data_IF_867634684709
#
_entry.id   IF_867634684709
#
_cell.length_a   1.000
_cell.length_b   1.000
_cell.length_c   1.000
_cell.angle_alpha   90.00
_cell.angle_beta   90.00
_cell.angle_gamma   90.00
#
_symmetry.space_group_name_H-M   'P 1'
#
loop_
_entity.id
_entity.type
_entity.pdbx_description
1 polymer ?
#
# COMPACT_ATOMS: atom_id res chain seq x y z
N UNK A 1 0.56 30.36 51.10
CA UNK A 1 1.24 31.18 49.71
C UNK A 1 2.01 30.83 49.40
N UNK A 2 2.27 30.93 47.74
CA UNK A 2 2.87 30.75 46.89
C UNK A 2 4.20 31.42 46.87
N UNK A 3 5.71 30.43 47.19
CA UNK A 3 6.57 31.20 47.05
C UNK A 3 7.13 31.90 45.75
N UNK A 4 6.87 32.75 45.67
CA UNK A 4 7.51 33.52 43.98
C UNK A 4 9.26 33.46 43.70
N UNK A 5 9.14 32.76 42.93
CA UNK A 5 10.98 32.78 42.62
C UNK A 5 11.69 33.37 41.72
N UNK A 6 11.81 34.80 41.51
CA UNK A 6 12.63 35.37 40.35
C UNK A 6 13.65 35.63 40.20
N UNK A 7 13.87 34.91 38.97
CA UNK A 7 15.48 34.87 38.51
C UNK A 7 15.87 36.23 37.78
N UNK A 8 16.91 37.51 38.05
CA UNK A 8 17.46 38.10 38.14
C UNK A 8 19.23 37.84 37.48
N UNK A 9 19.41 38.11 36.07
CA UNK A 9 20.99 37.83 35.77
C UNK A 9 20.67 36.56 35.64
N UNK A 10 20.48 35.50 36.32
CA UNK A 10 20.01 33.90 36.13
C UNK A 10 20.25 33.29 37.26
N UNK A 11 20.42 34.02 38.24
CA UNK A 11 20.33 33.70 39.99
C UNK A 11 18.90 33.79 40.52
N UNK A 12 18.47 32.64 41.18
CA UNK A 12 17.33 32.84 41.72
C UNK A 12 16.95 33.65 43.20
N UNK A 13 16.12 34.71 43.31
CA UNK A 13 15.86 34.91 44.12
C UNK A 13 14.68 35.07 44.88
N UNK A 14 14.45 34.86 46.17
CA UNK A 14 12.83 34.96 47.19
C UNK A 14 12.54 35.92 47.74
N UNK A 15 11.35 36.28 47.29
CA UNK A 15 10.93 37.90 47.78
C UNK A 15 10.30 37.66 48.82
N UNK A 16 10.54 38.66 49.97
CA UNK A 16 10.48 38.38 51.30
C UNK A 16 9.13 39.24 51.49
N UNK A 17 8.58 38.93 52.65
CA UNK A 17 7.17 40.05 53.19
C UNK A 17 7.06 41.17 53.30
N UNK A 18 8.35 41.42 53.57
CA UNK A 18 9.12 43.14 53.50
C UNK A 18 9.56 43.30 52.12
N UNK A 19 8.66 43.13 51.04
CA UNK A 19 9.31 43.78 49.85
C UNK A 19 10.32 43.75 49.11
N UNK A 20 11.90 42.97 50.16
CA UNK A 20 13.22 42.52 49.96
C UNK A 20 13.50 41.31 49.33
N UNK A 21 14.46 41.15 48.58
CA UNK A 21 14.90 39.99 47.93
C UNK A 21 16.05 39.43 48.26
N UNK A 22 15.57 37.97 48.70
CA UNK A 22 17.21 36.93 48.95
C UNK A 22 17.45 35.98 48.06
N UNK A 23 18.73 36.14 47.78
CA UNK A 23 19.23 34.76 47.29
C UNK A 23 18.48 33.22 47.45
N UNK A 24 17.97 32.76 46.90
CA UNK A 24 17.30 31.35 46.77
C UNK A 24 18.46 30.65 46.82
N UNK A 25 18.49 29.60 47.84
CA UNK A 25 19.38 28.54 47.83
C UNK A 25 19.47 27.99 46.13
N UNK A 26 20.90 27.78 45.77
CA UNK A 26 21.00 27.23 44.81
C UNK A 26 20.64 25.78 44.89
N UNK A 27 19.90 25.28 43.70
CA UNK A 27 19.58 23.43 44.35
C UNK A 27 21.18 22.85 44.21
N UNK A 28 21.56 22.52 45.33
CA UNK A 28 23.53 21.89 44.81
C UNK A 28 23.39 20.86 43.60
N UNK A 29 24.37 21.09 42.71
CA UNK A 29 24.69 20.31 41.57
C UNK A 29 24.36 18.86 41.61
N UNK A 30 24.72 18.29 43.11
CA UNK A 30 24.57 16.90 43.41
C UNK A 30 23.55 16.35 43.17
N UNK A 31 22.05 17.21 43.24
CA UNK A 31 20.91 16.83 42.85
C UNK A 31 20.85 16.33 40.98
N UNK A 32 21.17 17.41 39.97
CA UNK A 32 21.58 17.09 38.72
C UNK A 32 22.35 16.12 38.31
N UNK A 33 23.10 15.60 39.65
CA UNK A 33 23.97 14.67 38.53
C UNK A 33 23.76 13.16 39.30
N UNK A 34 22.73 13.17 40.73
CA UNK A 34 21.76 12.02 40.52
C UNK A 34 20.52 11.90 39.79
N UNK A 35 19.64 13.02 39.28
CA UNK A 35 18.66 12.68 38.11
C UNK A 35 19.34 12.22 36.78
N UNK A 36 20.33 12.37 36.76
CA UNK A 36 21.03 12.25 35.16
C UNK A 36 21.46 10.63 35.39
N UNK A 37 22.36 10.09 36.42
CA UNK A 37 22.41 8.69 36.76
C UNK A 37 21.47 7.90 36.97
N UNK A 38 20.23 8.09 37.48
CA UNK A 38 18.64 7.62 37.13
C UNK A 38 18.38 7.66 35.96
N UNK A 39 18.42 8.73 34.89
CA UNK A 39 17.78 8.72 33.74
C UNK A 39 19.04 7.51 33.17
N UNK A 40 20.40 7.70 33.40
CA UNK A 40 21.20 6.60 32.51
C UNK A 40 20.76 5.28 32.91
N UNK A 41 20.42 5.19 33.94
CA UNK A 41 20.36 3.45 34.44
C UNK A 41 19.56 2.79 33.74
N UNK A 42 17.74 4.15 33.79
CA UNK A 42 16.56 3.90 33.07
C UNK A 42 17.19 3.46 31.90
N UNK A 43 17.94 4.13 30.77
CA UNK A 43 18.21 4.27 29.30
C UNK A 43 19.02 2.77 28.95
N UNK A 44 19.78 2.18 30.20
CA UNK A 44 20.86 1.06 30.15
C UNK A 44 19.89 -0.33 30.68
N UNK A 45 18.53 0.27 31.43
CA UNK A 45 17.79 -1.47 32.14
C UNK A 45 16.76 -0.83 30.62
N UNK A 46 16.35 0.06 29.66
CA UNK A 46 16.16 -0.77 28.37
C UNK A 46 16.90 -1.20 27.46
N UNK A 47 16.20 -2.27 27.59
CA UNK A 47 16.54 -3.85 27.16
C UNK A 47 16.46 -3.20 25.20
N UNK A 48 16.77 -2.86 24.78
CA UNK A 48 16.14 -2.20 23.25
C UNK A 48 16.82 -3.78 22.49
N UNK A 49 17.49 -4.53 22.61
CA UNK A 49 17.76 -5.33 22.11
C UNK A 49 16.97 -6.97 21.96
N UNK A 50 16.13 -7.50 23.15
CA UNK A 50 14.86 -7.54 23.94
C UNK A 50 13.64 -7.31 23.23
N UNK A 51 13.58 -6.18 22.82
CA UNK A 51 12.36 -5.19 22.00
C UNK A 51 12.49 -5.21 20.48
N UNK A 52 14.24 -5.47 20.02
CA UNK A 52 14.20 -5.78 18.40
C UNK A 52 13.69 -6.82 18.32
N UNK A 53 14.26 -8.06 19.30
CA UNK A 53 14.32 -9.62 19.01
C UNK A 53 13.06 -10.03 19.08
N UNK A 54 12.08 -9.33 19.81
CA UNK A 54 10.34 -8.90 19.90
C UNK A 54 9.43 -8.87 18.40
N UNK A 55 10.65 -7.81 18.21
CA UNK A 55 9.55 -7.26 16.87
C UNK A 55 10.04 -7.99 15.36
N UNK A 56 11.46 -8.47 15.72
CA UNK A 56 11.82 -9.78 14.69
C UNK A 56 11.09 -10.97 14.40
N UNK A 57 10.62 -11.42 15.71
CA UNK A 57 10.03 -12.37 16.03
C UNK A 57 8.41 -12.21 15.76
N UNK A 58 7.86 -11.06 15.96
CA UNK A 58 6.67 -11.02 15.47
C UNK A 58 6.76 -10.32 14.18
N UNK A 59 7.65 -10.30 12.87
CA UNK A 59 7.60 -10.31 11.63
C UNK A 59 7.83 -11.74 11.35
N UNK A 60 8.93 -12.26 11.57
CA UNK A 60 8.78 -13.96 11.55
C UNK A 60 7.46 -14.54 11.40
N UNK A 61 6.92 -14.51 12.33
CA UNK A 61 5.10 -15.04 12.86
C UNK A 61 4.29 -14.53 11.08
N UNK A 62 4.35 -13.00 11.00
CA UNK A 62 3.28 -12.46 10.56
C UNK A 62 3.63 -12.91 8.93
N UNK A 63 4.83 -13.30 8.65
CA UNK A 63 5.48 -13.51 7.30
C UNK A 63 5.15 -15.23 7.07
N UNK A 64 5.18 -15.68 8.19
CA UNK A 64 4.88 -17.33 8.18
C UNK A 64 3.86 -17.93 8.33
N UNK A 65 3.17 -17.53 9.67
CA UNK A 65 2.26 -18.56 10.13
C UNK A 65 0.58 -17.87 9.58
N UNK A 66 0.47 -16.38 9.40
CA UNK A 66 -0.33 -15.52 9.03
C UNK A 66 -1.20 -16.21 7.17
N UNK A 67 -0.01 -15.99 6.27
CA UNK A 67 0.03 -16.45 5.45
C UNK A 67 -0.56 -18.10 4.92
N UNK A 68 0.28 -19.01 5.97
CA UNK A 68 0.24 -19.77 5.78
C UNK A 68 -1.13 -21.15 6.69
N UNK A 69 -1.78 -20.58 7.65
CA UNK A 69 -2.98 -20.49 8.24
C UNK A 69 -3.96 -19.85 6.95
N UNK A 70 -4.21 -18.38 6.34
CA UNK A 70 -5.37 -18.02 5.17
C UNK A 70 -5.13 -19.04 4.62
N UNK A 71 -3.73 -19.55 3.77
CA UNK A 71 -3.93 -20.51 2.67
C UNK A 71 -4.44 -21.99 2.89
N UNK A 72 -4.41 -22.35 4.22
CA UNK A 72 -4.82 -23.69 4.74
C UNK A 72 -6.34 -23.72 5.44
N UNK A 73 -6.47 -22.60 5.80
CA UNK A 73 -8.11 -22.24 5.95
C UNK A 73 -8.96 -22.59 4.64
N UNK A 74 -9.82 -24.10 5.12
CA UNK A 74 -10.93 -24.37 4.15
C UNK A 74 -11.95 -23.46 4.10
N UNK A 75 -12.12 -22.53 5.03
CA UNK A 75 -13.51 -21.78 4.97
C UNK A 75 -12.86 -20.61 3.80
N UNK A 76 -12.01 -19.72 3.79
CA UNK A 76 -11.33 -18.90 2.78
C UNK A 76 -11.02 -19.49 1.63
N UNK A 77 -10.36 -20.91 1.38
CA UNK A 77 -10.41 -21.46 -0.07
C UNK A 77 -11.53 -21.67 -0.34
N UNK A 78 -12.48 -22.62 0.21
CA UNK A 78 -14.11 -22.83 -0.22
C UNK A 78 -15.01 -21.43 -1.42
N UNK A 79 -14.66 -19.95 0.25
CA UNK A 79 -14.51 -18.84 -0.22
C UNK A 79 -13.88 -18.18 -1.55
N UNK A 80 -12.95 -18.70 -1.60
CA UNK A 80 -12.56 -18.45 -2.87
C UNK A 80 -13.01 -19.18 -4.07
N UNK A 81 -12.91 -20.33 -3.68
CA UNK A 81 -13.53 -21.49 -4.62
C UNK A 81 -14.99 -21.00 -5.38
N UNK A 82 -15.77 -20.91 -4.62
CA UNK A 82 -16.93 -20.33 -4.89
C UNK A 82 -17.45 -19.00 -5.62
N UNK A 83 -16.64 -18.03 -5.12
CA UNK A 83 -15.77 -17.18 -5.95
C UNK A 83 -15.13 -16.70 -7.57
N UNK A 84 -14.32 -17.60 -7.22
CA UNK A 84 -13.34 -18.21 -8.76
C UNK A 84 -14.45 -18.88 -9.44
N UNK A 85 -15.45 -19.87 -9.07
CA UNK A 85 -16.72 -20.82 -9.61
C UNK A 85 -17.59 -19.81 -10.09
N UNK A 86 -18.42 -18.51 -9.12
CA UNK A 86 -19.21 -17.64 -9.56
C UNK A 86 -18.78 -16.64 -10.35
N UNK A 87 -17.23 -16.52 -10.73
CA UNK A 87 -16.74 -15.67 -11.93
C UNK A 87 -16.96 -16.59 -13.06
N UNK A 88 -17.19 -17.77 -13.43
CA UNK A 88 -17.36 -18.94 -14.32
C UNK A 88 -18.72 -19.05 -14.69
N UNK A 89 -19.51 -18.56 -13.68
CA UNK A 89 -20.96 -18.68 -14.26
C UNK A 89 -21.31 -17.32 -14.97
N UNK A 90 -20.56 -16.32 -14.86
CA UNK A 90 -20.34 -15.28 -16.28
C UNK A 90 -20.05 -16.27 -17.40
N UNK A 91 -20.09 -17.24 -17.19
CA UNK A 91 -20.37 -17.97 -18.88
C UNK A 91 -21.29 -17.52 -19.88
N UNK A 92 -22.52 -17.03 -19.24
CA UNK A 92 -23.33 -16.72 -19.90
C UNK A 92 -23.45 -15.28 -20.20
N UNK A 93 -22.31 -13.96 -19.65
CA UNK A 93 -21.82 -13.16 -19.70
C UNK A 93 -20.87 -12.70 -20.48
N UNK A 94 -20.11 -13.95 -21.01
CA UNK A 94 -19.16 -14.28 -21.74
C UNK A 94 -19.59 -14.68 -22.94
N UNK A 95 -21.03 -15.25 -23.07
CA UNK A 95 -21.69 -15.86 -24.29
C UNK A 95 -21.76 -14.68 -25.00
N UNK A 96 -21.82 -13.40 -24.79
CA UNK A 96 -22.21 -12.00 -25.21
C UNK A 96 -20.86 -11.39 -25.47
N UNK A 97 -19.92 -11.85 -25.17
CA UNK A 97 -18.18 -11.06 -25.12
C UNK A 97 -17.77 -12.49 -26.09
N UNK A 98 -17.89 -12.36 -26.97
CA UNK A 98 -17.46 -13.13 -28.74
C UNK A 98 -16.20 -11.93 -28.16
N UNK A 99 -15.57 -12.85 -27.88
CA UNK A 99 -13.93 -12.54 -28.29
C UNK A 99 -13.97 -12.40 -29.49
N UNK A 100 -14.77 -11.91 -30.19
CA UNK A 100 -14.50 -11.92 -31.89
C UNK A 100 -12.83 -11.45 -31.86
N UNK A 101 -12.38 -12.37 -32.33
CA UNK A 101 -10.58 -12.21 -32.19
C UNK A 101 -10.03 -11.52 -33.21
N UNK A 102 -10.81 -9.92 -33.61
CA UNK A 102 -10.14 -9.49 -34.73
C UNK A 102 -8.17 -9.62 -35.03
N UNK A 103 -8.46 -10.55 -35.84
CA UNK A 103 -7.34 -10.77 -36.46
C UNK A 103 -7.03 -10.17 -37.11
N UNK A 104 -5.71 -9.37 -36.96
CA UNK A 104 -4.82 -8.33 -38.01
C UNK A 104 -4.41 -8.98 -39.52
N UNK A 105 -4.51 -8.70 -40.78
CA UNK A 105 -3.70 -9.01 -41.82
C UNK A 105 -2.99 -8.51 -42.41
N UNK A 106 -1.81 -8.52 -42.94
CA UNK A 106 -0.96 -7.37 -43.46
C UNK A 106 -0.21 -8.12 -44.55
N UNK A 107 -0.62 -7.53 -45.73
CA UNK A 107 -0.50 -8.47 -47.04
C UNK A 107 -0.76 -7.98 -48.54
N UNK A 108 0.02 -8.06 -49.01
CA UNK A 108 -0.32 -7.33 -50.48
C UNK A 108 -2.27 -8.06 -51.34
N UNK A 109 -2.48 -9.59 -51.18
CA UNK A 109 -3.55 -9.97 -51.06
C UNK A 109 -4.43 -10.02 -50.13
N UNK A 110 -6.04 -9.66 -50.39
CA UNK A 110 -7.00 -10.05 -49.49
C UNK A 110 -7.27 -11.53 -48.77
N UNK A 111 -7.21 -11.34 -47.62
CA UNK A 111 -7.22 -12.47 -46.75
C UNK A 111 -8.78 -13.61 -47.39
N UNK A 112 -8.38 -14.45 -47.85
CA UNK A 112 -9.80 -15.40 -48.22
C UNK A 112 -10.97 -15.87 -47.27
N UNK A 113 -10.35 -16.57 -45.76
CA UNK A 113 -11.68 -16.64 -44.92
C UNK A 113 -11.63 -15.44 -43.72
N UNK A 114 -11.93 -14.41 -43.92
CA UNK A 114 -11.43 -13.27 -42.91
C UNK A 114 -12.97 -13.69 -41.89
N UNK A 115 -13.39 -13.23 -40.64
CA UNK A 115 -14.58 -13.33 -39.98
C UNK A 115 -14.98 -12.10 -39.37
N UNK A 116 -16.42 -11.84 -39.00
CA UNK A 116 -16.22 -10.37 -38.95
C UNK A 116 -15.80 -9.67 -37.78
N UNK A 117 -15.13 -8.39 -38.31
CA UNK A 117 -14.35 -7.43 -37.70
C UNK A 117 -12.79 -7.91 -37.72
N UNK A 118 -12.28 -8.99 -38.52
CA UNK A 118 -11.24 -8.77 -38.98
C UNK A 118 -10.76 -7.39 -39.34
N UNK A 119 -9.74 -7.21 -39.23
CA UNK A 119 -9.11 -6.10 -40.29
C UNK A 119 -7.51 -6.50 -40.99
N UNK A 120 -7.39 -5.67 -42.03
CA UNK A 120 -6.27 -6.08 -43.42
C UNK A 120 -5.74 -4.58 -43.71
N UNK A 121 -4.46 -4.35 -43.19
CA UNK A 121 -3.60 -3.40 -43.97
C UNK A 121 -2.65 -4.31 -45.00
N UNK A 122 -3.55 -2.99 -46.30
CA UNK A 122 -2.95 -3.56 -47.42
C UNK A 122 -1.92 -2.82 -47.84
N UNK A 123 -1.01 -3.98 -48.22
CA UNK A 123 0.36 -2.94 -48.49
C UNK A 123 0.93 -2.80 -49.74
N UNK A 124 -0.11 -3.19 -50.65
CA UNK A 124 -0.13 -2.31 -52.08
C UNK A 124 -0.57 -0.57 -51.96
N UNK A 125 -1.32 -0.24 -51.35
CA UNK A 125 -2.07 1.29 -51.22
C UNK A 125 -1.82 1.50 -49.99
N UNK A 126 -1.16 1.28 -49.16
CA UNK A 126 -1.52 1.44 -47.66
C UNK A 126 -2.71 1.48 -46.64
N UNK A 127 -3.99 1.15 -46.93
CA UNK A 127 -5.12 1.61 -46.84
C UNK A 127 -5.10 0.37 -45.85
N UNK A 128 -6.19 0.50 -44.64
CA UNK A 128 -6.56 -0.40 -43.76
C UNK A 128 -8.55 -0.80 -44.04
N UNK A 129 -8.92 -2.04 -44.11
CA UNK A 129 -9.79 -2.40 -44.26
C UNK A 129 -10.49 -3.01 -43.22
N UNK A 130 -11.71 -3.76 -42.49
CA UNK A 130 -12.51 -4.40 -42.05
C UNK A 130 -13.61 -5.15 -42.52
N UNK A 131 -13.46 -6.35 -41.95
CA UNK A 131 -14.62 -7.10 -42.37
C UNK A 131 -15.68 -7.16 -42.17
N UNK A 132 -17.14 -6.67 -43.00
CA UNK A 132 -18.01 -6.18 -42.07
C UNK A 132 -18.87 -7.66 -42.68
N UNK A 133 -19.71 -8.01 -41.92
CA UNK A 133 -20.99 -8.60 -42.52
C UNK A 133 -22.59 -8.22 -42.85
N UNK A 134 -22.70 -7.87 -43.57
CA UNK A 134 -24.27 -7.51 -44.17
C UNK A 134 -25.04 -8.27 -43.80
N UNK A 135 -26.61 -7.83 -42.96
CA UNK A 135 -27.52 -8.01 -42.79
C UNK A 135 -28.43 -9.62 -43.58
N UNK A 136 -27.84 -9.40 -44.88
CA UNK A 136 -28.06 -10.76 -45.52
C UNK A 136 -27.20 -11.66 -45.43
N UNK A 137 -26.22 -11.69 -44.42
CA UNK A 137 -24.97 -12.82 -44.58
C UNK A 137 -24.14 -12.29 -45.68
N UNK A 138 -24.04 -11.49 -46.78
CA UNK A 138 -22.73 -11.43 -47.63
C UNK A 138 -21.65 -10.74 -46.75
N UNK A 139 -20.58 -11.21 -46.84
CA UNK A 139 -19.68 -10.53 -46.27
C UNK A 139 -18.53 -9.34 -47.28
N UNK A 140 -18.12 -8.51 -46.79
CA UNK A 140 -17.37 -7.31 -47.92
C UNK A 140 -16.32 -6.91 -46.49
N UNK A 141 -14.95 -6.55 -47.21
CA UNK A 141 -14.06 -5.88 -46.61
C UNK A 141 -14.41 -4.24 -46.93
N UNK A 142 -14.51 -3.65 -45.73
CA UNK A 142 -14.77 -2.23 -46.43
C UNK A 142 -13.61 -0.65 -45.73
N UNK A 143 -13.57 -0.09 -46.25
CA UNK A 143 -12.60 0.89 -45.77
C UNK A 143 -12.85 1.21 -44.77
N UNK A 144 -11.77 1.17 -43.86
CA UNK A 144 -12.30 1.94 -42.13
C UNK A 144 -11.69 3.34 -42.54
#
# INVERSE_FOLDING_TARGET
MANIIEYIGGIPYKKNDNGTYSVAPLVEKETYDSDLLAVNQKIDDLDVDVLRADVDDLKARFDSEVLEDIMNDSDFRQHLNDWLAGQSTDSDRIVNLEVTRTRLYKSDTMPSDPIYGDVWENTVNGLTYVWTVSNDGNGIWRRS
#
